data_IF_008492701885
#
_entry.id   IF_008492701885
#
_cell.length_a   1.000
_cell.length_b   1.000
_cell.length_c   1.000
_cell.angle_alpha   90.00
_cell.angle_beta   90.00
_cell.angle_gamma   90.00
#
_symmetry.space_group_name_H-M   'P 1'
#
loop_
_entity.id
_entity.type
_entity.pdbx_description
1 polymer ?
#
# COMPACT_ATOMS: atom_id res chain seq x y z
N UNK A 1 -28.30 -7.37 17.31
CA UNK A 1 -26.62 -6.76 17.72
C UNK A 1 -25.76 -6.35 16.67
N UNK A 2 -25.23 -7.71 16.72
CA UNK A 2 -23.78 -7.86 15.38
C UNK A 2 -24.24 -7.58 13.81
N UNK A 3 -25.64 -7.77 13.43
CA UNK A 3 -26.07 -7.53 11.81
C UNK A 3 -25.91 -6.28 11.90
N UNK A 4 -26.35 -4.95 12.78
CA UNK A 4 -26.04 -3.76 12.82
C UNK A 4 -25.26 -3.04 12.37
N UNK A 5 -24.35 -3.63 13.09
CA UNK A 5 -22.45 -3.12 13.42
C UNK A 5 -22.03 -3.77 11.79
N UNK A 6 -22.22 -4.64 11.56
CA UNK A 6 -21.72 -5.26 9.88
C UNK A 6 -22.25 -4.65 9.03
N UNK A 7 -23.62 -4.26 9.07
CA UNK A 7 -24.14 -3.46 7.95
C UNK A 7 -23.68 -1.81 7.74
N UNK A 8 -23.71 -0.99 9.07
CA UNK A 8 -22.99 -0.01 9.16
C UNK A 8 -21.52 -0.14 8.49
N UNK A 9 -20.64 -1.25 8.95
CA UNK A 9 -19.04 -1.25 8.43
C UNK A 9 -19.22 -1.28 6.76
N UNK A 10 -20.03 -2.01 6.34
CA UNK A 10 -20.21 -1.78 4.73
C UNK A 10 -21.25 -0.62 4.42
N UNK A 11 -21.66 -0.24 4.62
CA UNK A 11 -22.09 0.85 4.31
C UNK A 11 -21.10 2.14 4.16
N UNK A 12 -20.26 2.43 5.26
CA UNK A 12 -19.24 3.24 5.25
C UNK A 12 -18.16 3.09 4.98
N UNK A 13 -18.00 1.66 3.55
CA UNK A 13 -17.25 1.72 2.83
C UNK A 13 -16.57 0.98 2.88
N UNK A 14 -16.56 0.10 3.84
CA UNK A 14 -15.88 -1.14 4.38
C UNK A 14 -15.75 -2.49 3.76
N UNK A 15 -16.32 -2.35 2.42
CA UNK A 15 -16.65 -4.02 1.91
C UNK A 15 -15.19 -4.82 2.01
N UNK A 16 -15.32 -6.10 2.27
CA UNK A 16 -14.39 -7.18 2.09
C UNK A 16 -13.93 -7.25 0.93
N UNK A 17 -14.65 -7.13 -0.38
CA UNK A 17 -14.15 -7.65 -1.61
C UNK A 17 -13.66 -5.92 -2.28
N UNK A 18 -12.63 -6.89 -3.62
CA UNK A 18 -11.93 -6.03 -4.73
C UNK A 18 -13.13 -4.96 -5.20
N UNK A 19 -12.35 -3.97 -6.33
CA UNK A 19 -13.15 -3.42 -7.12
C UNK A 19 -12.97 -4.17 -8.36
N UNK A 20 -14.42 -4.18 -9.01
CA UNK A 20 -14.63 -4.88 -10.30
C UNK A 20 -14.19 -4.00 -11.33
N UNK A 21 -13.58 -2.83 -11.53
CA UNK A 21 -12.87 -2.36 -12.67
C UNK A 21 -11.92 -1.45 -11.81
N UNK A 22 -10.54 -2.25 -12.26
CA UNK A 22 -9.12 -2.00 -11.87
C UNK A 22 -8.40 -1.21 -13.11
N UNK A 23 -8.88 0.38 -13.43
CA UNK A 23 -8.39 0.57 -14.31
C UNK A 23 -6.86 1.40 -13.35
N UNK A 24 -5.61 1.12 -14.00
CA UNK A 24 -4.24 1.65 -13.60
C UNK A 24 -3.78 0.77 -12.45
N UNK A 25 -2.85 1.69 -12.05
CA UNK A 25 -2.35 1.19 -10.04
C UNK A 25 -3.38 1.35 -9.23
N UNK A 26 -3.72 0.74 -8.53
CA UNK A 26 -4.70 1.49 -7.58
C UNK A 26 -3.73 2.17 -6.17
N UNK A 27 -3.71 3.12 -5.75
CA UNK A 27 -2.75 3.75 -4.57
C UNK A 27 -3.04 2.20 -3.49
N UNK A 28 -1.80 2.29 -2.80
CA UNK A 28 -1.57 1.30 -1.59
C UNK A 28 -2.00 1.85 -0.49
N UNK A 29 -2.89 0.96 0.06
CA UNK A 29 -3.71 1.58 1.87
C UNK A 29 -2.46 2.27 2.44
N UNK A 30 -2.85 3.08 2.95
CA UNK A 30 -2.00 4.02 3.77
C UNK A 30 -2.43 3.52 5.82
N UNK A 31 -1.59 3.29 6.35
CA UNK A 31 -1.59 2.93 7.68
C UNK A 31 -2.60 4.03 8.09
N UNK A 32 -3.60 3.78 8.85
CA UNK A 32 -4.57 4.41 9.55
C UNK A 32 -3.69 5.59 10.49
N UNK A 33 -4.07 6.60 10.52
CA UNK A 33 -3.28 7.73 11.59
C UNK A 33 -3.28 7.13 13.03
N UNK A 34 -2.59 7.62 14.12
CA UNK A 34 -2.78 7.07 15.03
C UNK A 34 -2.23 5.84 15.62
N UNK A 35 -2.25 4.48 14.56
CA UNK A 35 -1.60 3.99 14.60
C UNK A 35 -0.17 3.48 14.33
N UNK A 36 0.64 2.37 15.17
CA UNK A 36 1.58 2.05 15.48
C UNK A 36 2.43 1.89 13.56
N UNK A 37 3.52 2.29 13.26
CA UNK A 37 4.24 2.28 12.25
C UNK A 37 3.91 0.57 11.69
N UNK A 38 3.47 0.77 10.01
CA UNK A 38 3.63 -0.51 9.60
C UNK A 38 5.29 -1.52 9.41
N UNK A 39 5.64 -1.62 10.11
CA UNK A 39 6.78 -2.84 9.71
C UNK A 39 7.53 -3.26 8.36
N UNK A 40 6.62 -3.59 8.27
CA UNK A 40 6.82 -4.35 6.73
C UNK A 40 7.07 -3.17 5.46
N UNK A 41 6.57 -1.68 5.59
CA UNK A 41 6.99 -1.08 4.64
C UNK A 41 8.59 -1.07 4.76
N UNK A 42 9.27 -0.42 6.16
CA UNK A 42 10.56 -0.37 6.08
C UNK A 42 11.51 -1.64 5.88
N UNK A 43 11.12 -2.86 6.18
CA UNK A 43 11.31 -4.15 5.97
C UNK A 43 11.50 -4.58 4.05
N UNK A 44 10.69 -3.89 3.13
CA UNK A 44 10.63 -3.48 2.10
C UNK A 44 11.49 -2.72 1.12
N UNK A 45 11.36 -1.70 1.81
CA UNK A 45 12.35 -1.08 1.41
C UNK A 45 13.88 -0.94 1.42
N UNK A 46 14.54 -1.84 2.77
CA UNK A 46 15.73 -2.01 2.78
C UNK A 46 16.10 -3.20 2.08
N UNK A 47 15.14 -4.34 1.86
CA UNK A 47 15.41 -5.22 0.60
C UNK A 47 15.41 -5.16 -0.42
N UNK A 48 14.89 -3.86 -0.89
CA UNK A 48 14.83 -3.23 -2.90
C UNK A 48 16.64 -2.01 -2.41
N UNK A 49 16.88 -1.56 -0.78
CA UNK A 49 18.22 -0.74 -0.70
C UNK A 49 19.33 -2.29 -2.15
N UNK A 50 19.13 -3.23 -1.05
CA UNK A 50 20.41 -4.40 -1.16
C UNK A 50 20.66 -4.68 -2.62
N UNK A 51 19.20 -5.00 -3.24
CA UNK A 51 19.15 -5.30 -4.62
C UNK A 51 19.23 -4.26 -5.92
N UNK A 52 19.36 -3.25 -5.07
CA UNK A 52 19.24 -1.59 -6.17
C UNK A 52 20.20 -1.81 -7.60
N UNK A 53 21.31 -2.53 -6.97
CA UNK A 53 22.75 -2.80 -8.07
C UNK A 53 21.98 -3.66 -8.97
N UNK A 54 21.47 -4.79 -8.64
CA UNK A 54 20.89 -6.07 -9.27
C UNK A 54 20.03 -5.57 -10.72
N UNK A 55 19.07 -4.56 -10.60
CA UNK A 55 18.09 -4.47 -11.53
C UNK A 55 18.44 -3.64 -12.54
N UNK A 56 17.88 -3.95 -13.47
CA UNK A 56 17.99 -2.82 -14.89
C UNK A 56 17.96 -1.52 -14.46
N UNK A 57 18.93 -0.55 -15.26
CA UNK A 57 18.96 0.86 -14.92
C UNK A 57 17.81 2.14 -14.90
N UNK A 58 16.69 1.42 -15.80
CA UNK A 58 15.51 2.11 -15.79
C UNK A 58 14.40 1.95 -14.66
N UNK A 59 14.95 0.58 -14.28
CA UNK A 59 14.17 0.07 -12.82
C UNK A 59 15.01 0.85 -11.73
N UNK A 60 16.12 1.11 -11.42
CA UNK A 60 16.65 2.03 -10.34
C UNK A 60 16.29 3.68 -10.46
N UNK A 61 16.30 4.12 -11.74
CA UNK A 61 16.06 5.80 -11.46
C UNK A 61 14.48 5.66 -11.08
N UNK A 62 13.67 4.68 -11.75
CA UNK A 62 12.08 4.89 -11.24
C UNK A 62 12.32 4.35 -9.62
N UNK A 63 12.58 3.65 -9.18
CA UNK A 63 12.56 3.34 -7.65
C UNK A 63 12.95 4.49 -6.87
N UNK A 64 14.43 5.15 -7.15
CA UNK A 64 14.98 6.42 -6.74
C UNK A 64 13.72 7.69 -6.22
N UNK A 65 13.27 8.05 -7.38
CA UNK A 65 12.12 8.83 -7.71
C UNK A 65 11.19 8.66 -7.14
N UNK A 66 11.04 7.10 -6.50
CA UNK A 66 9.23 7.06 -5.84
C UNK A 66 9.73 7.30 -4.54
N UNK A 67 11.00 7.40 -3.92
CA UNK A 67 11.34 7.50 -2.85
C UNK A 67 11.66 9.06 -2.04
N UNK A 68 11.76 10.15 -3.28
CA UNK A 68 12.14 11.62 -3.24
C UNK A 68 10.24 12.01 -3.17
N UNK A 69 9.23 11.77 -3.48
CA UNK A 69 7.96 12.17 -3.38
C UNK A 69 7.20 11.87 -2.34
N UNK A 70 8.26 11.43 -0.88
CA UNK A 70 6.85 10.98 0.09
C UNK A 70 7.47 12.54 1.73
#
# INVERSE_FOLDING_TARGET
>A
AQMAQEQAMVDAGHHAGGVDDVEGIVPQMKATPGTPVRQAVGRRQERVRQIMHTLPHSAQIAIQESFDYV
#
